data_IF_203766180091
#
_entry.id   IF_203766180091
#
_cell.length_a   1.000
_cell.length_b   1.000
_cell.length_c   1.000
_cell.angle_alpha   90.00
_cell.angle_beta   90.00
_cell.angle_gamma   90.00
#
_symmetry.space_group_name_H-M   'P 1'
#
loop_
_entity.id
_entity.type
_entity.pdbx_description
1 polymer ?
#
# COMPACT_ATOMS: atom_id res chain seq x y z
N UNK A 1 -22.81 -3.78 -4.56
CA UNK A 1 -22.10 -2.17 -5.08
C UNK A 1 -21.86 -1.06 -4.15
N UNK A 2 -23.02 -0.63 -3.69
CA UNK A 2 -23.33 0.17 -3.13
C UNK A 2 -22.76 0.50 -1.82
N UNK A 3 -22.88 -0.89 -1.17
CA UNK A 3 -21.75 -0.51 -0.45
C UNK A 3 -20.14 -0.23 0.16
N UNK A 4 -19.55 -0.90 -0.95
CA UNK A 4 -18.43 -1.09 -1.57
C UNK A 4 -17.79 0.21 -2.15
N UNK A 5 -18.75 0.65 -2.61
CA UNK A 5 -18.58 2.18 -3.22
C UNK A 5 -18.62 1.67 -5.38
N UNK A 6 -19.38 2.91 -5.76
CA UNK A 6 -19.54 2.56 -7.23
C UNK A 6 -18.84 3.19 -8.10
N UNK A 7 -17.35 3.71 -7.87
CA UNK A 7 -16.14 3.87 -8.77
C UNK A 7 -14.69 3.42 -7.99
N UNK A 8 -13.71 2.90 -9.20
CA UNK A 8 -12.76 3.10 -8.38
C UNK A 8 -11.79 4.57 -7.75
N UNK A 9 -11.34 4.19 -6.94
CA UNK A 9 -11.05 5.28 -6.46
C UNK A 9 -8.95 4.69 -6.86
N UNK A 10 -8.76 5.32 -7.91
CA UNK A 10 -6.93 5.54 -8.27
C UNK A 10 -6.23 6.14 -7.07
N UNK A 11 -4.95 5.93 -7.57
CA UNK A 11 -4.23 7.09 -6.67
C UNK A 11 -3.91 8.28 -6.76
N UNK A 12 -3.79 9.37 -5.78
CA UNK A 12 -3.78 10.69 -6.45
C UNK A 12 -2.62 11.08 -6.54
N UNK A 13 -2.11 11.42 -7.94
CA UNK A 13 -0.76 11.63 -8.29
C UNK A 13 -0.76 13.17 -8.50
N UNK A 14 -1.81 14.26 -7.84
CA UNK A 14 -1.83 15.80 -8.22
C UNK A 14 -1.50 16.46 -7.51
N UNK A 15 -0.08 16.25 -7.36
CA UNK A 15 0.77 17.22 -6.06
C UNK A 15 2.09 17.29 -7.06
N UNK A 16 3.08 18.29 -6.23
CA UNK A 16 4.08 18.56 -6.83
C UNK A 16 5.04 17.73 -6.46
N UNK A 17 5.66 16.91 -7.90
CA UNK A 17 6.66 16.05 -6.83
C UNK A 17 7.44 16.54 -6.36
N UNK A 18 8.47 15.75 -5.36
CA UNK A 18 8.13 14.10 -5.60
C UNK A 18 6.80 14.11 -4.59
N UNK A 19 5.90 13.51 -5.17
CA UNK A 19 4.51 13.08 -4.26
C UNK A 19 4.84 12.17 -3.22
N UNK A 20 4.51 12.79 -2.25
CA UNK A 20 5.02 11.57 -0.77
C UNK A 20 3.72 11.03 -0.47
N UNK A 21 3.74 9.75 -0.09
CA UNK A 21 2.69 8.55 0.19
C UNK A 21 3.12 7.72 0.96
N UNK A 22 2.30 7.40 2.44
CA UNK A 22 2.64 6.66 3.52
C UNK A 22 1.68 5.81 3.43
N UNK A 23 2.53 4.37 3.95
CA UNK A 23 2.19 3.27 4.26
C UNK A 23 2.06 3.55 5.94
N UNK A 24 0.54 2.82 6.46
CA UNK A 24 0.47 2.98 7.91
C UNK A 24 0.04 1.09 7.98
N UNK A 25 0.11 0.80 9.07
CA UNK A 25 -0.46 -0.86 9.51
C UNK A 25 0.34 -1.16 10.65
N UNK A 26 -0.54 -2.65 10.96
CA UNK A 26 0.00 -3.28 12.10
C UNK A 26 1.39 -3.86 11.87
N UNK A 27 2.03 -4.89 12.71
CA UNK A 27 3.41 -5.92 12.42
C UNK A 27 2.59 -6.72 11.69
N UNK A 28 3.46 -7.09 10.95
CA UNK A 28 2.79 -8.51 9.93
C UNK A 28 1.94 -8.34 8.95
N UNK A 29 1.37 -6.78 8.72
CA UNK A 29 0.40 -6.66 8.01
C UNK A 29 0.49 -6.76 6.14
N UNK A 30 2.58 -6.57 5.96
CA UNK A 30 2.76 -6.78 4.54
C UNK A 30 3.03 -5.48 4.30
N UNK A 31 3.26 -4.08 5.40
CA UNK A 31 3.39 -2.89 4.61
C UNK A 31 4.30 -2.90 3.84
N UNK A 32 5.70 -3.13 4.41
CA UNK A 32 7.04 -3.62 3.67
C UNK A 32 7.16 -4.15 1.87
N UNK A 33 6.65 -5.61 1.96
CA UNK A 33 6.50 -5.89 0.28
C UNK A 33 5.31 -4.89 -0.42
N UNK A 34 4.65 -4.39 0.80
CA UNK A 34 3.04 -3.95 -0.19
C UNK A 34 4.08 -2.52 -0.54
N UNK A 35 4.87 -1.70 0.09
CA UNK A 35 5.48 -0.37 -0.52
C UNK A 35 6.05 -1.13 -1.72
N UNK A 36 7.43 -1.54 -1.68
CA UNK A 36 7.56 -1.80 -2.94
C UNK A 36 6.81 -2.65 -4.33
N UNK A 37 5.29 -3.62 -4.00
CA UNK A 37 4.54 -3.64 -4.72
C UNK A 37 4.15 -2.47 -5.38
N UNK A 38 3.71 -1.30 -4.36
CA UNK A 38 2.94 -0.13 -5.27
C UNK A 38 4.32 0.61 -5.59
N UNK A 39 5.03 0.58 -5.21
CA UNK A 39 6.08 0.99 -6.20
C UNK A 39 6.39 0.68 -7.50
N UNK A 40 6.30 -0.70 -7.81
CA UNK A 40 6.72 -1.33 -9.22
C UNK A 40 5.24 -0.77 -9.64
N UNK A 41 4.16 -0.99 -9.07
CA UNK A 41 2.83 -0.42 -9.81
C UNK A 41 3.31 0.75 -10.44
N UNK A 42 3.05 1.74 -9.31
CA UNK A 42 3.22 2.91 -10.40
C UNK A 42 4.23 2.85 -11.82
N UNK A 43 5.74 2.52 -11.30
CA UNK A 43 6.05 2.88 -12.33
C UNK A 43 6.24 2.21 -13.66
N UNK A 44 5.02 0.58 -13.68
CA UNK A 44 4.69 -0.04 -14.73
C UNK A 44 3.22 0.38 -15.25
N UNK A 45 2.31 0.68 -14.52
CA UNK A 45 1.01 1.66 -14.70
C UNK A 45 1.12 3.16 -14.90
N UNK A 46 1.62 3.92 -14.04
CA UNK A 46 1.99 5.01 -14.00
C UNK A 46 3.10 5.96 -14.73
N UNK A 47 3.88 5.08 -15.08
CA UNK A 47 5.63 5.49 -15.65
C UNK A 47 6.04 6.88 -15.03
N UNK A 48 5.90 6.55 -13.35
CA UNK A 48 6.48 7.27 -12.68
C UNK A 48 7.95 6.91 -11.98
N UNK A 49 8.71 7.57 -11.64
CA UNK A 49 9.79 7.32 -10.64
C UNK A 49 9.34 7.21 -9.41
N UNK A 50 9.44 5.57 -8.43
CA UNK A 50 9.84 6.05 -7.57
C UNK A 50 10.79 5.44 -6.55
N UNK A 51 11.11 6.44 -5.41
CA UNK A 51 11.97 5.96 -4.24
C UNK A 51 11.15 5.41 -2.84
N UNK A 52 11.38 4.76 -2.97
CA UNK A 52 11.36 3.91 -1.09
C UNK A 52 11.59 4.32 -0.17
N UNK A 53 11.37 4.54 0.74
CA UNK A 53 12.12 5.25 2.28
C UNK A 53 11.81 4.04 3.50
N UNK A 54 12.92 3.41 4.22
CA UNK A 54 11.97 3.10 5.60
C UNK A 54 12.06 3.57 6.44
N UNK A 55 11.19 3.38 7.80
CA UNK A 55 11.12 4.25 9.00
C UNK A 55 11.27 3.56 9.90
N UNK A 56 11.14 1.86 9.45
CA UNK A 56 10.90 1.56 10.83
C UNK A 56 12.91 0.66 11.48
N UNK A 57 13.11 1.68 12.26
CA UNK A 57 14.51 1.99 13.02
C UNK A 57 14.61 1.10 14.08
N UNK A 58 13.06 0.29 14.81
CA UNK A 58 13.15 -0.40 15.87
C UNK A 58 13.37 -1.52 15.23
N UNK A 59 13.25 -2.15 14.01
CA UNK A 59 13.81 -3.40 13.59
C UNK A 59 14.66 -3.21 12.15
N UNK A 60 16.11 -3.88 12.19
CA UNK A 60 17.43 -2.99 11.18
C UNK A 60 16.96 -3.97 10.20
N UNK A 61 16.34 -5.11 10.56
CA UNK A 61 16.12 -5.80 9.29
C UNK A 61 15.02 -5.90 8.51
N UNK A 62 14.39 -4.94 8.95
CA UNK A 62 12.79 -4.32 8.26
C UNK A 62 13.53 -3.10 6.99
N UNK A 63 14.39 -2.61 7.22
CA UNK A 63 15.16 -1.23 6.66
C UNK A 63 16.39 -2.64 5.75
N UNK A 64 17.17 -3.16 5.77
CA UNK A 64 17.50 -3.89 5.08
C UNK A 64 16.25 -4.94 3.95
N UNK A 65 14.79 -5.46 4.72
CA UNK A 65 13.94 -6.06 3.54
C UNK A 65 13.74 -5.03 2.92
N UNK A 66 13.62 -4.22 3.06
CA UNK A 66 13.01 -2.80 1.97
C UNK A 66 14.13 -2.95 0.82
N UNK A 67 15.30 -2.67 1.01
CA UNK A 67 16.91 -2.21 0.58
C UNK A 67 16.80 -3.42 -0.58
N UNK A 68 17.08 -4.74 -0.33
CA UNK A 68 17.00 -6.01 -0.86
C UNK A 68 15.75 -5.90 -2.06
N UNK A 69 14.69 -5.91 -1.75
CA UNK A 69 13.37 -5.20 -2.88
C UNK A 69 13.26 -4.58 -3.56
N UNK A 70 14.21 -3.47 -3.28
CA UNK A 70 14.66 -2.02 -4.55
C UNK A 70 15.69 -2.67 -4.98
N UNK A 71 16.70 -3.43 -4.90
CA UNK A 71 17.70 -3.83 -5.54
C UNK A 71 17.46 -4.89 -6.19
N UNK A 72 16.42 -6.37 -5.80
CA UNK A 72 16.03 -7.09 -6.77
C UNK A 72 15.21 -6.21 -8.03
N UNK A 73 14.50 -5.38 -7.56
CA UNK A 73 13.29 -4.82 -8.77
C UNK A 73 13.72 -3.59 -9.31
N UNK A 74 15.14 -3.41 -9.12
CA UNK A 74 15.85 -1.32 -9.53
C UNK A 74 14.73 -0.46 -9.14
N UNK A 75 14.47 -0.61 -7.96
CA UNK A 75 13.32 0.48 -7.76
C UNK A 75 14.66 1.10 -6.53
N UNK A 76 14.85 2.79 -6.55
CA UNK A 76 15.73 3.68 -6.02
C UNK A 76 14.95 3.09 -4.11
N UNK A 77 15.95 2.87 -3.54
CA UNK A 77 16.11 3.30 -2.06
C UNK A 77 16.71 4.20 -1.73
N UNK A 78 16.09 4.59 -0.65
CA UNK A 78 17.05 5.50 0.57
C UNK A 78 18.11 4.65 1.15
N UNK A 79 19.31 5.12 1.17
CA UNK A 79 20.29 4.65 2.01
C UNK A 79 20.01 4.71 3.43
N UNK A 80 20.47 3.54 4.27
CA UNK A 80 20.19 3.20 5.38
C UNK A 80 21.11 4.23 6.00
N UNK A 81 21.20 5.10 7.04
CA UNK A 81 22.40 5.52 7.77
C UNK A 81 21.63 5.36 9.39
N UNK A 82 22.44 4.59 9.96
CA UNK A 82 22.50 4.05 11.20
C UNK A 82 21.95 5.05 12.37
N UNK A 83 21.23 4.83 13.74
CA UNK A 83 21.27 6.11 14.55
C UNK A 83 19.63 7.39 14.31
N UNK A 84 20.05 7.45 12.55
CA UNK A 84 18.47 8.27 12.59
C UNK A 84 17.63 7.95 12.80
N UNK A 85 17.08 9.33 13.71
CA UNK A 85 15.04 9.09 13.97
C UNK A 85 14.26 9.23 12.86
N UNK A 86 13.17 8.72 13.02
CA UNK A 86 12.23 8.89 11.42
C UNK A 86 12.01 10.12 10.83
N UNK A 87 11.92 11.55 11.89
CA UNK A 87 11.75 12.54 11.56
C UNK A 87 13.01 12.86 10.83
N UNK A 88 13.81 12.96 10.98
CA UNK A 88 15.42 12.81 10.26
C UNK A 88 15.48 12.06 8.92
N UNK A 89 15.35 11.36 8.72
CA UNK A 89 15.47 10.40 7.53
C UNK A 89 14.01 11.13 6.74
N UNK A 90 12.61 11.55 7.32
CA UNK A 90 11.88 12.19 6.56
C UNK A 90 12.36 13.40 5.30
N UNK A 91 13.04 14.22 6.26
CA UNK A 91 13.91 15.18 6.24
C UNK A 91 14.51 15.09 5.09
N UNK A 92 15.65 13.84 5.01
CA UNK A 92 16.45 13.70 4.21
C UNK A 92 15.94 13.16 3.33
N UNK A 93 14.91 12.23 3.03
CA UNK A 93 14.04 11.46 1.78
C UNK A 93 13.65 12.45 1.05
N UNK A 94 13.28 13.05 1.31
CA UNK A 94 12.59 14.56 0.56
C UNK A 94 13.18 15.58 -0.46
N UNK A 95 14.73 15.36 0.01
CA UNK A 95 15.74 16.48 -0.25
C UNK A 95 16.08 15.78 -1.42
N UNK A 96 16.58 13.92 -1.17
CA UNK A 96 17.14 13.23 -1.72
C UNK A 96 16.32 12.53 -3.17
N UNK A 97 14.87 12.53 -3.16
CA UNK A 97 14.04 12.16 -3.74
C UNK A 97 13.98 13.40 -4.71
N UNK A 98 14.24 14.81 -4.84
CA UNK A 98 14.16 16.12 -5.64
C UNK A 98 15.31 15.99 -6.05
N UNK A 99 16.30 15.31 -5.94
CA UNK A 99 18.09 15.51 -6.33
C UNK A 99 17.99 14.25 -7.13
N UNK A 100 17.29 13.22 -6.81
CA UNK A 100 17.25 12.17 -7.60
C UNK A 100 16.25 12.23 -8.75
N UNK A 101 15.21 13.21 -9.35
CA UNK A 101 14.30 13.26 -9.97
C UNK A 101 13.12 12.22 -9.87
N UNK A 102 12.98 11.69 -8.42
CA UNK A 102 11.80 11.31 -8.03
C UNK A 102 10.92 12.05 -8.01
N UNK A 103 9.57 10.98 -9.32
CA UNK A 103 8.01 11.82 -8.75
C UNK A 103 7.16 11.35 -7.89
N UNK A 104 7.27 10.64 -7.06
CA UNK A 104 6.93 10.02 -5.78
C UNK A 104 8.00 8.94 -4.67
N UNK A 105 7.56 8.94 -4.02
CA UNK A 105 7.87 8.77 -2.71
C UNK A 105 7.41 8.24 -1.61
N UNK A 106 7.92 6.84 -1.11
CA UNK A 106 6.60 6.19 -0.53
C UNK A 106 7.36 5.59 0.63
N UNK A 107 6.81 6.22 2.18
CA UNK A 107 6.96 5.84 3.41
C UNK A 107 7.00 4.54 3.74
N UNK A 108 7.70 3.26 4.32
CA UNK A 108 7.17 2.60 4.73
C UNK A 108 7.36 2.38 5.95
N UNK A 109 6.35 2.94 6.87
CA UNK A 109 6.31 3.01 8.72
C UNK A 109 6.78 1.95 9.64
N UNK A 110 6.90 2.01 10.51
CA UNK A 110 7.43 1.22 11.76
C UNK A 110 5.80 0.49 11.69
N UNK A 111 5.52 -0.40 12.20
CA UNK A 111 4.81 -1.50 12.49
C UNK A 111 4.77 -1.95 13.83
N UNK A 112 3.47 -1.78 14.67
CA UNK A 112 3.63 -2.82 16.29
C UNK A 112 2.88 -4.01 16.53
N UNK A 113 2.81 -4.52 17.40
CA UNK A 113 1.59 -5.88 17.49
C UNK A 113 0.25 -5.58 17.86
N UNK A 114 0.20 -4.21 18.34
CA UNK A 114 -1.20 -3.39 18.71
C UNK A 114 -0.86 -1.93 18.41
N UNK A 115 -2.21 -1.07 18.24
CA UNK A 115 -2.06 0.04 18.42
C UNK A 115 -1.93 0.60 20.15
N UNK A 116 -0.57 1.40 19.92
CA UNK A 116 -1.09 2.04 21.25
C UNK A 116 -0.46 3.64 20.78
N UNK A 117 -0.51 4.59 21.84
CA UNK A 117 -0.46 5.90 21.83
C UNK A 117 1.02 6.53 21.29
N UNK A 118 2.25 5.80 21.45
CA UNK A 118 3.35 6.00 21.07
C UNK A 118 2.99 5.85 19.46
N UNK A 119 2.88 4.64 19.18
CA UNK A 119 3.06 5.17 17.62
C UNK A 119 2.53 5.53 16.76
N UNK A 120 0.94 5.88 17.60
CA UNK A 120 0.24 6.73 16.88
C UNK A 120 0.56 8.40 16.88
N UNK A 121 1.26 8.65 17.97
CA UNK A 121 2.06 9.89 18.14
C UNK A 121 3.10 9.90 16.66
N UNK A 122 4.03 8.88 17.24
CA UNK A 122 5.14 9.02 15.83
C UNK A 122 4.27 9.26 14.27
N UNK A 123 3.49 8.49 13.92
CA UNK A 123 2.70 8.04 12.79
C UNK A 123 2.15 9.61 12.38
N UNK A 124 1.86 10.61 13.57
CA UNK A 124 1.23 11.76 13.23
C UNK A 124 2.17 12.63 13.08
N UNK A 125 3.65 12.53 13.93
CA UNK A 125 4.60 13.22 13.39
C UNK A 125 5.31 13.27 12.36
N UNK A 126 5.04 11.89 11.95
CA UNK A 126 5.27 11.94 10.37
C UNK A 126 5.03 12.54 9.31
N UNK A 127 3.44 12.10 9.65
CA UNK A 127 2.50 12.64 8.85
C UNK A 127 2.81 14.39 8.74
N UNK A 128 2.87 15.01 9.84
CA UNK A 128 2.98 16.12 9.58
C UNK A 128 4.41 16.79 8.83
N UNK A 129 5.45 16.18 8.48
CA UNK A 129 6.10 16.71 8.41
C UNK A 129 6.56 15.97 6.86
N UNK A 130 6.14 15.14 6.28
CA UNK A 130 6.22 14.66 5.07
C UNK A 130 5.03 15.11 3.96
N UNK A 131 3.24 15.63 4.95
CA UNK A 131 2.49 15.82 4.36
C UNK A 131 1.67 14.72 2.94
N UNK A 132 1.65 13.88 3.41
CA UNK A 132 1.68 12.57 2.44
C UNK A 132 0.35 13.66 1.68
N UNK A 133 0.31 13.14 0.09
CA UNK A 133 -0.62 13.52 -0.46
C UNK A 133 -1.65 12.11 -0.79
N UNK A 134 -1.35 10.43 -0.12
CA UNK A 134 -1.98 9.49 0.27
C UNK A 134 -1.06 8.88 1.47
N UNK A 135 -2.28 8.58 2.31
CA UNK A 135 -1.78 7.64 3.56
C UNK A 135 -3.12 6.50 3.00
N UNK A 136 -1.85 5.17 2.94
CA UNK A 136 -2.57 3.92 2.94
C UNK A 136 -2.50 3.09 4.10
N UNK A 137 -3.90 2.75 4.51
CA UNK A 137 -3.83 1.44 5.56
C UNK A 137 -3.41 0.26 5.17
N UNK A 138 -2.37 -0.62 5.00
CA UNK A 138 -2.26 -1.87 4.84
C UNK A 138 -2.69 -2.77 6.01
N UNK A 139 -3.50 -3.70 5.03
CA UNK A 139 -4.63 -4.06 6.14
C UNK A 139 -4.34 -5.65 5.71
N UNK A 140 -4.47 -7.05 6.52
CA UNK A 140 -4.69 -8.47 6.56
C UNK A 140 -5.84 -8.46 5.88
N UNK A 141 -6.47 -9.15 5.01
CA UNK A 141 -7.49 -9.69 4.76
C UNK A 141 -8.41 -10.60 5.79
N UNK A 142 -6.99 -11.41 6.31
CA UNK A 142 -7.30 -12.95 6.54
C UNK A 142 -8.02 -12.34 8.63
N UNK A 143 -7.49 -11.22 9.05
CA UNK A 143 -7.74 -10.83 10.46
C UNK A 143 -9.01 -10.38 10.07
N UNK A 144 -10.02 -9.90 9.21
CA UNK A 144 -11.40 -9.73 9.40
C UNK A 144 -11.38 -8.92 10.29
N UNK A 145 -12.76 -8.98 10.84
CA UNK A 145 -13.17 -7.87 11.82
C UNK A 145 -12.29 -7.18 12.40
N UNK A 146 -11.18 -7.54 12.87
CA UNK A 146 -9.90 -7.10 13.94
C UNK A 146 -9.29 -5.97 12.66
N UNK A 147 -9.48 -6.55 11.68
CA UNK A 147 -8.31 -5.32 10.54
C UNK A 147 -9.48 -3.82 10.60
N UNK A 148 -10.39 -4.36 10.63
CA UNK A 148 -11.74 -3.15 10.35
C UNK A 148 -11.39 -2.17 11.92
N UNK A 149 -11.78 -2.92 12.96
CA UNK A 149 -11.52 -1.98 14.12
C UNK A 149 -10.67 -1.00 14.08
N UNK A 150 -8.94 -1.88 13.97
CA UNK A 150 -8.03 -1.12 13.36
C UNK A 150 -7.72 -0.01 12.49
N UNK A 151 -8.47 -0.29 11.49
CA UNK A 151 -8.94 0.74 10.08
C UNK A 151 -9.67 1.89 10.96
N UNK A 152 -10.22 2.10 11.81
CA UNK A 152 -11.39 3.07 12.62
C UNK A 152 -10.06 3.74 13.44
N UNK A 153 -9.53 3.15 14.20
CA UNK A 153 -8.47 3.73 15.06
C UNK A 153 -7.40 4.44 14.45
N UNK A 154 -6.84 3.92 13.03
CA UNK A 154 -5.78 4.63 12.51
C UNK A 154 -6.39 5.88 11.26
N UNK A 155 -7.94 5.67 11.49
CA UNK A 155 -8.72 7.07 10.74
C UNK A 155 -8.86 7.90 11.47
N UNK A 156 -9.00 7.83 12.99
CA UNK A 156 -9.05 9.00 13.86
C UNK A 156 -7.68 9.78 14.46
N UNK A 157 -6.80 9.02 13.98
CA UNK A 157 -5.24 9.41 14.25
C UNK A 157 -4.80 9.78 12.93
N UNK A 158 -4.99 9.79 11.67
CA UNK A 158 -4.18 10.18 10.97
C UNK A 158 -5.35 10.29 9.25
N UNK A 159 -5.02 10.92 8.08
CA UNK A 159 -5.72 11.48 7.39
C UNK A 159 -5.71 10.43 6.26
N UNK A 160 -6.50 8.97 6.59
CA UNK A 160 -6.82 7.81 5.36
C UNK A 160 -7.30 8.16 4.63
N UNK A 161 -6.05 8.06 3.21
CA UNK A 161 -7.01 8.06 1.65
C UNK A 161 -7.42 6.81 1.17
N UNK A 162 -7.02 5.65 2.04
CA UNK A 162 -6.99 4.23 1.35
C UNK A 162 -6.50 3.19 2.01
N UNK A 163 -7.20 2.20 1.37
CA UNK A 163 -6.60 1.29 2.06
C UNK A 163 -6.25 -0.37 1.50
N UNK A 164 -5.19 -0.38 1.71
CA UNK A 164 -4.64 -1.88 0.99
C UNK A 164 -4.83 -3.36 1.10
N UNK A 165 -5.64 -3.70 0.80
CA UNK A 165 -5.75 -5.14 1.48
C UNK A 165 -4.64 -6.28 1.21
N UNK A 166 -3.77 -6.74 1.93
CA UNK A 166 -3.18 -8.30 1.93
C UNK A 166 -3.49 -9.56 1.53
N UNK A 167 -2.98 -10.51 1.32
CA UNK A 167 -3.61 -11.67 1.17
C UNK A 167 -4.76 -12.42 1.23
N UNK A 168 -5.18 -10.91 -0.11
CA UNK A 168 -6.50 -11.12 -0.95
C UNK A 168 -7.25 -12.49 -1.40
N UNK A 169 -5.88 -13.18 -1.63
CA UNK A 169 -6.50 -14.20 -2.25
C UNK A 169 -6.94 -15.79 -1.37
N UNK A 170 -6.96 -15.34 -0.19
CA UNK A 170 -7.07 -15.73 0.92
C UNK A 170 -8.35 -15.52 1.33
N UNK A 171 -9.24 -14.73 0.75
CA UNK A 171 -10.49 -13.78 1.23
C UNK A 171 -10.92 -14.80 0.32
N UNK A 172 -11.75 -15.65 -0.50
CA UNK A 172 -12.23 -16.17 -1.28
C UNK A 172 -13.98 -15.61 -1.58
N UNK A 173 -14.54 -14.85 -0.63
CA UNK A 173 -15.86 -14.47 -0.72
C UNK A 173 -15.47 -12.56 -0.81
N UNK A 174 -14.68 -12.55 -0.50
CA UNK A 174 -14.22 -10.71 -0.25
C UNK A 174 -15.07 -9.95 1.19
N UNK A 175 -15.29 -11.18 2.07
CA UNK A 175 -15.85 -10.71 3.35
C UNK A 175 -14.77 -9.57 4.01
N UNK A 176 -13.55 -9.38 3.92
CA UNK A 176 -12.83 -8.58 4.67
C UNK A 176 -13.22 -7.25 4.28
N UNK A 177 -12.91 -7.15 2.80
CA UNK A 177 -13.45 -5.54 2.07
C UNK A 177 -14.38 -5.04 2.42
N UNK A 178 -15.62 -5.87 2.55
CA UNK A 178 -17.23 -5.49 2.87
C UNK A 178 -17.08 -4.86 4.33
N UNK A 179 -16.54 -5.82 5.39
CA UNK A 179 -16.27 -5.35 6.71
C UNK A 179 -15.60 -4.12 6.79
N UNK A 180 -14.17 -4.09 6.46
CA UNK A 180 -13.12 -3.00 6.27
C UNK A 180 -13.85 -1.34 6.04
N UNK A 181 -14.66 -1.70 4.40
CA UNK A 181 -15.49 -0.39 3.96
C UNK A 181 -16.62 -0.06 4.64
N UNK A 182 -17.27 -0.86 5.37
CA UNK A 182 -18.47 -0.96 6.36
C UNK A 182 -18.14 0.37 7.40
N UNK A 183 -16.90 -0.39 8.33
CA UNK A 183 -16.54 0.23 9.54
C UNK A 183 -16.09 1.29 9.51
N UNK A 184 -14.68 1.24 8.76
CA UNK A 184 -13.75 2.47 8.37
C UNK A 184 -14.21 3.37 7.81
N UNK A 185 -15.47 3.51 6.97
CA UNK A 185 -15.97 4.45 5.34
C UNK A 185 -14.25 4.92 4.88
N UNK A 186 -13.49 4.40 4.75
CA UNK A 186 -12.45 4.65 4.06
C UNK A 186 -12.45 3.66 2.71
N UNK A 187 -12.12 4.07 1.56
CA UNK A 187 -11.78 3.52 0.02
C UNK A 187 -10.85 2.75 0.05
N UNK A 188 -11.47 1.21 -0.63
CA UNK A 188 -10.35 0.14 -0.74
C UNK A 188 -9.98 0.60 -1.99
N UNK A 189 -8.48 0.58 -2.13
CA UNK A 189 -7.54 0.95 -3.17
C UNK A 189 -7.18 -0.04 -3.82
N UNK A 190 -6.28 -0.60 -3.44
CA UNK A 190 -5.64 -2.22 -3.66
C UNK A 190 -5.97 -3.03 -3.54
N UNK A 191 -5.61 -4.90 -3.90
CA UNK A 191 -5.62 -5.91 -2.98
C UNK A 191 -4.07 -6.58 -3.77
N UNK A 192 -3.62 -6.93 -2.67
CA UNK A 192 -2.88 -7.74 -2.65
C UNK A 192 -2.84 -9.50 -2.85
N UNK A 193 -2.56 -10.33 -3.46
CA UNK A 193 -3.09 -11.11 -4.65
C UNK A 193 -1.77 -12.32 -4.70
N UNK A 194 -1.06 -12.66 -3.46
CA UNK A 194 0.08 -13.52 -3.24
C UNK A 194 1.34 -12.81 -3.39
N UNK A 195 2.63 -13.13 -3.45
CA UNK A 195 3.94 -12.88 -3.25
C UNK A 195 4.72 -12.12 -4.11
N UNK A 196 4.43 -12.65 -5.31
CA UNK A 196 5.14 -11.95 -6.74
C UNK A 196 4.88 -10.15 -6.26
N UNK A 197 6.10 -9.71 -6.74
CA UNK A 197 5.87 -8.05 -7.15
C UNK A 197 5.10 -7.60 -7.56
N UNK A 198 4.50 -8.00 -8.98
CA UNK A 198 3.87 -7.87 -9.27
C UNK A 198 1.93 -8.08 -8.68
N UNK A 199 1.72 -8.51 -7.71
CA UNK A 199 1.02 -9.39 -7.21
C UNK A 199 -0.03 -8.10 -6.38
N UNK A 200 0.00 -6.93 -7.26
CA UNK A 200 -0.51 -5.83 -6.62
C UNK A 200 -1.87 -5.10 -7.57
N UNK A 201 -3.19 -5.78 -7.69
CA UNK A 201 -4.34 -5.21 -7.92
C UNK A 201 -5.39 -4.54 -7.62
N UNK A 202 -5.92 -2.96 -8.69
CA UNK A 202 -6.67 -2.17 -8.64
C UNK A 202 -7.84 -2.90 -8.01
N UNK A 203 -8.59 -2.46 -6.46
CA UNK A 203 -9.99 -2.35 -6.56
C UNK A 203 -11.00 -2.54 -7.04
N UNK A 204 -11.63 -3.35 -7.24
CA UNK A 204 -12.87 -3.12 -8.53
C UNK A 204 -14.33 -3.09 -7.88
N UNK A 205 -14.77 -2.78 -7.31
CA UNK A 205 -16.02 -2.58 -6.35
C UNK A 205 -17.46 -3.84 -7.14
N UNK A 206 -17.46 -3.90 -8.11
CA UNK A 206 -18.03 -4.76 -9.03
C UNK A 206 -17.40 -6.21 -8.87
N UNK A 207 -16.30 -6.22 -9.05
CA UNK A 207 -15.94 -7.56 -9.26
C UNK A 207 -15.88 -8.42 -7.73
N UNK A 208 -16.02 -7.53 -6.88
CA UNK A 208 -15.86 -8.20 -5.35
C UNK A 208 -17.59 -8.54 -5.39
N UNK A 209 -18.67 -7.55 -5.50
CA UNK A 209 -19.52 -7.86 -5.94
C UNK A 209 -20.20 -8.75 -6.04
N UNK A 210 -19.81 -9.28 -7.61
CA UNK A 210 -20.04 -10.74 -8.37
C UNK A 210 -19.31 -11.58 -7.43
N UNK A 211 -18.05 -11.90 -7.02
CA UNK A 211 -17.73 -12.73 -6.12
C UNK A 211 -18.43 -13.55 -5.01
N UNK A 212 -19.07 -12.21 -4.24
CA UNK A 212 -19.90 -12.59 -3.18
C UNK A 212 -20.72 -12.73 -3.60
N UNK A 213 -21.75 -12.56 -4.59
CA UNK A 213 -23.41 -13.17 -4.85
C UNK A 213 -22.94 -14.22 -5.84
N UNK A 214 -21.78 -15.67 -5.36
CA UNK A 214 -21.62 -16.28 -6.44
C UNK A 214 -21.85 -16.43 -8.01
N UNK A 215 -21.69 -15.10 -8.96
CA UNK A 215 -21.94 -15.11 -10.27
C UNK A 215 -20.58 -15.40 -11.14
N UNK A 216 -19.86 -15.79 -10.34
CA UNK A 216 -17.92 -16.21 -10.61
C UNK A 216 -17.64 -14.46 -11.29
N UNK A 217 -15.85 -14.41 -11.47
CA UNK A 217 -15.60 -13.26 -12.15
C UNK A 217 -15.06 -14.08 -13.43
N UNK A 218 -16.25 -13.63 -14.53
CA UNK A 218 -15.98 -13.50 -15.96
C UNK A 218 -14.92 -12.68 -16.45
N UNK A 219 -14.95 -11.43 -15.89
CA UNK A 219 -13.79 -10.36 -16.48
C UNK A 219 -12.73 -10.99 -16.41
N UNK A 220 -12.23 -11.23 -14.97
CA UNK A 220 -10.88 -11.55 -14.51
C UNK A 220 -10.80 -12.69 -15.90
N UNK A 221 -11.16 -14.11 -15.70
CA UNK A 221 -11.23 -15.07 -16.60
C UNK A 221 -10.72 -14.62 -18.04
N UNK A 222 -11.71 -13.56 -18.58
CA UNK A 222 -11.39 -12.94 -20.17
C UNK A 222 -10.03 -12.25 -19.93
N UNK A 223 -9.79 -11.49 -19.38
CA UNK A 223 -8.80 -10.74 -19.19
C UNK A 223 -7.26 -11.34 -19.03
N UNK A 224 -7.67 -12.22 -18.26
CA UNK A 224 -6.04 -13.37 -17.97
C UNK A 224 -5.76 -13.81 -19.14
N UNK A 225 -7.14 -14.86 -19.48
CA UNK A 225 -7.22 -15.70 -20.90
C UNK A 225 -6.51 -14.49 -22.18
N UNK A 226 -6.54 -13.39 -22.56
CA UNK A 226 -6.34 -12.16 -23.72
C UNK A 226 -4.92 -12.11 -22.89
N UNK A 227 -4.32 -12.10 -22.00
CA UNK A 227 -3.25 -11.89 -21.56
C UNK A 227 -2.22 -12.92 -21.55
N UNK A 228 -2.73 -14.13 -21.39
CA UNK A 228 -1.88 -15.43 -21.97
C UNK A 228 -1.76 -15.88 -23.44
N UNK A 229 -3.14 -15.43 -24.67
CA UNK A 229 -3.12 -15.47 -25.45
C UNK A 229 -2.09 -14.39 -26.61
N UNK A 230 -1.88 -13.37 -25.52
CA UNK A 230 -1.16 -11.83 -25.82
C UNK A 230 1.14 -12.23 -25.63
N UNK A 231 0.55 -13.24 -24.86
CA UNK A 231 2.01 -13.54 -24.52
C UNK A 231 2.65 -14.70 -25.31
N UNK A 232 1.76 -15.61 -26.00
CA UNK A 232 2.26 -16.51 -26.69
C UNK A 232 2.51 -16.22 -28.47
N UNK A 233 2.14 -15.21 -28.31
CA UNK A 233 2.14 -14.68 -30.14
C UNK A 233 3.38 -13.47 -30.42
N UNK A 234 4.21 -13.34 -29.15
CA UNK A 234 5.23 -12.71 -29.28
C UNK A 234 6.80 -13.77 -29.34
N UNK A 235 6.16 -14.94 -29.64
CA UNK A 235 7.85 -15.95 -30.07
C UNK A 235 7.43 -16.69 -30.87
#
# INVERSE_FOLDING_TARGET
VSLLGEKNNDVNLNAVPPVPMMLVGLQGSGKTTTTAKLAKYLENNKKKRVMMVSLDIYRPAAQEQLKSLGEQNNILTLPIIEGQQPADICQRALSAANLNGADVILFDTAGRTQIDLQMMSEIKQIENIIKPAETFLVADSLTGQVAASVAKEFKDTVNLSGIILTRADGDARGGAAVSMKFISQVPIKFLGIGEKINNLEVFHPDRIANRILGMGDIVSLVEKAAQDLGEENIK
#
